data_IF_577497882511
#
_entry.id   IF_577497882511
#
_cell.length_a   1.000
_cell.length_b   1.000
_cell.length_c   1.000
_cell.angle_alpha   90.00
_cell.angle_beta   90.00
_cell.angle_gamma   90.00
#
_symmetry.space_group_name_H-M   'P 1'
#
loop_
_entity.id
_entity.type
_entity.pdbx_description
1 polymer ?
#
# COMPACT_ATOMS: atom_id res chain seq x y z
N UNK A 1 -22.38 36.68 -6.46
CA UNK A 1 -22.09 36.32 -5.76
C UNK A 1 -20.93 35.02 -5.08
N UNK A 2 -20.11 36.03 -5.06
CA UNK A 2 -18.28 34.90 -4.58
C UNK A 2 -18.86 34.45 -2.95
N UNK A 3 -19.45 33.43 -3.02
CA UNK A 3 -19.71 32.24 -1.86
C UNK A 3 -18.24 31.97 -1.13
N UNK A 4 -17.57 32.64 -0.29
CA UNK A 4 -16.61 32.51 0.38
C UNK A 4 -15.81 31.18 1.03
N UNK A 5 -14.59 31.24 0.14
CA UNK A 5 -14.34 29.68 0.43
C UNK A 5 -14.09 29.65 2.20
N UNK A 6 -14.12 30.49 3.09
CA UNK A 6 -13.29 30.47 4.17
C UNK A 6 -14.97 30.25 5.07
N UNK A 7 -16.04 30.61 4.18
CA UNK A 7 -17.41 30.32 5.73
C UNK A 7 -18.04 28.71 5.54
N UNK A 8 -17.41 28.46 3.69
CA UNK A 8 -17.99 26.84 3.78
C UNK A 8 -16.89 25.44 4.58
N UNK A 9 -15.71 25.97 4.56
CA UNK A 9 -14.72 25.48 5.44
C UNK A 9 -15.35 25.56 6.64
N UNK A 10 -15.60 26.56 7.82
CA UNK A 10 -15.81 26.91 8.94
C UNK A 10 -17.05 26.01 9.40
N UNK A 11 -18.01 26.19 8.46
CA UNK A 11 -19.50 25.38 8.53
C UNK A 11 -19.07 23.69 8.19
N UNK A 12 -18.26 23.11 7.66
CA UNK A 12 -18.40 22.45 7.56
C UNK A 12 -17.54 21.65 8.69
N UNK A 13 -16.62 22.32 9.31
CA UNK A 13 -15.87 22.41 10.41
C UNK A 13 -16.44 21.93 11.67
N UNK A 14 -17.67 22.68 12.03
CA UNK A 14 -18.43 23.50 12.80
C UNK A 14 -19.58 22.13 12.90
N UNK A 15 -20.05 21.67 11.51
CA UNK A 15 -20.82 20.62 11.19
C UNK A 15 -20.39 19.13 11.78
N UNK A 16 -18.93 18.73 11.47
CA UNK A 16 -18.08 17.62 12.35
C UNK A 16 -17.97 17.87 13.65
N UNK A 17 -17.17 19.08 14.61
CA UNK A 17 -17.57 18.61 15.24
C UNK A 17 -18.95 18.62 16.06
N UNK A 18 -19.94 19.08 15.76
CA UNK A 18 -21.24 18.89 15.91
C UNK A 18 -21.66 17.17 15.98
N UNK A 19 -21.86 17.14 14.67
CA UNK A 19 -21.66 15.46 14.80
C UNK A 19 -21.01 14.47 15.50
N UNK A 20 -19.81 15.10 15.65
CA UNK A 20 -18.46 14.57 17.26
C UNK A 20 -19.38 14.48 18.79
N UNK A 21 -19.75 15.52 18.82
CA UNK A 21 -20.08 15.75 19.56
C UNK A 21 -21.86 14.85 20.26
N UNK A 22 -22.33 14.38 18.98
CA UNK A 22 -23.42 13.70 19.21
C UNK A 22 -23.16 11.99 19.38
N UNK A 23 -21.35 11.76 19.02
CA UNK A 23 -21.16 10.52 19.20
C UNK A 23 -20.90 10.05 20.52
N UNK A 24 -21.50 8.62 21.32
CA UNK A 24 -21.10 8.44 22.50
C UNK A 24 -19.01 8.40 22.61
N UNK A 25 -18.66 8.11 23.81
CA UNK A 25 -17.43 8.48 24.04
C UNK A 25 -17.10 7.49 24.12
N UNK A 26 -15.62 6.73 22.82
CA UNK A 26 -15.20 5.62 22.40
C UNK A 26 -14.16 5.01 23.57
N UNK A 27 -14.96 3.82 24.40
CA UNK A 27 -14.12 2.94 25.53
C UNK A 27 -12.96 3.02 25.07
N UNK A 28 -12.47 2.74 23.65
CA UNK A 28 -10.88 2.52 23.46
C UNK A 28 -10.01 4.07 23.04
N UNK A 29 -10.65 5.53 23.80
CA UNK A 29 -10.32 6.12 23.54
C UNK A 29 -8.75 6.86 24.66
N UNK A 30 -9.34 5.99 25.50
CA UNK A 30 -8.67 6.55 26.63
C UNK A 30 -7.59 5.08 27.41
N UNK A 31 -7.32 4.06 26.93
CA UNK A 31 -6.45 3.48 26.70
C UNK A 31 -5.78 3.43 25.62
N UNK A 32 -5.83 3.62 24.39
CA UNK A 32 -5.17 4.39 23.46
C UNK A 32 -4.25 5.93 23.75
N UNK A 33 -5.08 6.43 24.40
CA UNK A 33 -4.69 8.40 25.16
C UNK A 33 -3.73 7.62 25.89
N UNK A 34 -3.79 6.38 26.71
CA UNK A 34 -2.97 6.62 27.64
C UNK A 34 -1.14 5.86 27.26
N UNK A 35 -1.65 4.41 26.22
CA UNK A 35 -0.55 3.78 25.64
C UNK A 35 0.16 5.13 24.71
N UNK A 36 -0.58 6.15 23.95
CA UNK A 36 -0.01 6.75 23.45
C UNK A 36 1.47 8.13 24.09
N UNK A 37 0.76 8.42 25.51
CA UNK A 37 1.41 9.26 26.04
C UNK A 37 2.53 8.20 26.82
N UNK A 38 2.12 7.27 27.29
CA UNK A 38 3.37 6.30 27.99
C UNK A 38 4.41 6.35 26.43
N UNK A 39 4.07 5.84 25.63
CA UNK A 39 5.11 5.82 24.19
C UNK A 39 5.69 6.98 24.13
N UNK A 40 5.38 8.00 24.02
CA UNK A 40 5.69 9.39 24.05
C UNK A 40 6.84 9.98 25.17
N UNK A 41 6.20 9.32 26.57
CA UNK A 41 7.33 9.40 27.65
C UNK A 41 8.59 8.77 27.83
N UNK A 42 8.28 7.54 26.85
CA UNK A 42 9.45 6.38 27.14
C UNK A 42 10.38 6.13 26.31
N UNK A 43 10.22 7.19 25.05
CA UNK A 43 10.83 6.84 23.49
C UNK A 43 11.14 8.45 23.26
N UNK A 44 12.42 8.46 22.77
CA UNK A 44 12.37 9.56 21.46
C UNK A 44 11.87 9.94 20.66
N UNK A 45 11.47 10.94 19.90
CA UNK A 45 10.93 11.04 18.26
C UNK A 45 11.20 9.92 17.43
N UNK A 46 12.69 10.14 17.36
CA UNK A 46 14.17 9.31 16.90
C UNK A 46 12.96 7.47 16.60
N UNK A 47 13.32 7.08 17.67
CA UNK A 47 12.90 5.90 17.92
C UNK A 47 11.34 5.93 17.38
N UNK A 48 10.39 6.76 18.12
CA UNK A 48 8.91 6.35 17.87
C UNK A 48 9.23 6.31 16.04
N UNK A 49 9.53 7.32 15.29
CA UNK A 49 9.28 7.66 13.96
C UNK A 49 9.84 6.19 12.97
N UNK A 50 11.24 5.99 13.50
CA UNK A 50 11.72 4.48 13.06
C UNK A 50 11.57 3.56 13.41
N UNK A 51 11.40 3.08 14.68
CA UNK A 51 11.18 1.81 15.32
C UNK A 51 9.51 1.63 15.14
N UNK A 52 9.09 2.36 16.03
CA UNK A 52 7.22 2.33 15.77
C UNK A 52 6.82 2.12 14.38
N UNK A 53 7.52 3.24 13.09
CA UNK A 53 7.06 2.77 11.97
C UNK A 53 7.59 1.41 11.58
N UNK A 54 8.69 0.71 11.65
CA UNK A 54 9.20 -0.42 11.24
C UNK A 54 8.30 -1.38 12.10
N UNK A 55 7.90 -1.34 13.06
CA UNK A 55 6.81 -2.24 14.07
C UNK A 55 5.29 -1.91 13.75
N UNK A 56 5.07 -1.31 13.02
CA UNK A 56 3.35 -0.99 12.74
C UNK A 56 3.74 -1.58 11.10
N UNK A 57 4.17 -1.17 10.23
CA UNK A 57 4.71 -1.95 9.21
C UNK A 57 5.02 -3.62 9.11
N UNK A 58 5.44 -4.00 9.73
CA UNK A 58 5.87 -5.41 9.85
C UNK A 58 4.97 -6.09 10.46
N UNK A 59 3.92 -5.25 11.52
CA UNK A 59 3.22 -6.34 11.96
C UNK A 59 1.52 -6.08 10.93
N UNK A 60 1.64 -5.00 10.77
CA UNK A 60 0.49 -5.17 9.34
C UNK A 60 0.73 -6.57 8.45
N UNK A 61 1.89 -6.02 8.03
CA UNK A 61 2.52 -6.91 6.74
C UNK A 61 2.06 -8.91 7.19
N UNK A 62 2.48 -8.91 7.88
CA UNK A 62 2.43 -10.24 8.76
C UNK A 62 1.20 -10.60 8.93
N UNK A 63 0.63 -9.85 9.85
CA UNK A 63 -0.81 -10.18 10.26
C UNK A 63 -1.52 -10.84 9.23
N UNK A 64 -1.30 -9.87 7.69
CA UNK A 64 -2.64 -9.93 6.95
C UNK A 64 -1.84 -10.92 5.80
N UNK A 65 -0.86 -11.03 5.66
CA UNK A 65 0.19 -11.88 4.99
C UNK A 65 0.13 -13.19 5.87
N UNK A 66 0.30 -13.31 6.51
CA UNK A 66 0.33 -14.70 7.12
C UNK A 66 -0.90 -16.06 7.60
N UNK A 67 -2.24 -15.37 7.68
CA UNK A 67 -3.49 -16.29 7.08
C UNK A 67 -3.07 -16.89 5.27
N UNK A 68 -3.03 -15.87 4.67
CA UNK A 68 -3.09 -16.36 3.45
C UNK A 68 -1.78 -17.34 3.44
N UNK A 69 -0.43 -17.20 3.75
CA UNK A 69 0.44 -18.47 4.32
C UNK A 69 0.07 -19.83 4.53
N UNK A 70 -0.79 -19.28 5.80
CA UNK A 70 -1.54 -20.37 5.81
C UNK A 70 -2.71 -21.40 5.17
N UNK A 71 -3.35 -20.42 4.88
CA UNK A 71 -4.07 -21.48 3.60
C UNK A 71 -3.58 -22.20 2.11
N UNK A 72 -2.01 -21.82 1.89
CA UNK A 72 -1.69 -22.64 1.55
C UNK A 72 -1.24 -24.06 1.32
N UNK A 73 -1.36 -24.43 3.07
CA UNK A 73 -0.75 -25.72 3.47
C UNK A 73 -2.14 -26.81 4.45
N UNK A 74 -3.21 -25.74 4.00
CA UNK A 74 -4.60 -26.82 3.69
C UNK A 74 -5.39 -27.29 2.81
N UNK A 75 -5.02 -28.32 2.63
CA UNK A 75 -5.92 -28.78 0.80
C UNK A 75 -7.44 -28.50 0.94
N UNK A 76 -8.16 -28.34 1.55
CA UNK A 76 -9.15 -27.75 1.85
C UNK A 76 -9.77 -26.08 1.10
N UNK A 77 -9.00 -25.97 1.25
CA UNK A 77 -8.57 -24.28 0.53
C UNK A 77 -7.74 -24.21 -0.49
N UNK A 78 -7.07 -25.02 -0.65
CA UNK A 78 -6.65 -25.36 -2.33
C UNK A 78 -7.83 -25.03 -3.32
N UNK A 79 -8.60 -24.98 -3.21
CA UNK A 79 -9.79 -24.98 -4.20
C UNK A 79 -10.39 -23.90 -4.43
N UNK A 80 -10.33 -22.87 -3.66
CA UNK A 80 -10.46 -21.24 -3.83
C UNK A 80 -8.93 -20.90 -4.42
N UNK A 81 -7.67 -21.61 -4.59
CA UNK A 81 -6.96 -20.60 -5.13
C UNK A 81 -7.56 -20.39 -6.99
N UNK A 82 -7.47 -19.00 -7.10
CA UNK A 82 -7.77 -18.64 -8.72
C UNK A 82 -6.48 -19.20 -9.49
N UNK A 83 -5.39 -19.55 -9.64
CA UNK A 83 -4.72 -20.20 -10.27
C UNK A 83 -4.07 -21.64 -9.85
N UNK A 84 -5.01 -22.68 -10.41
CA UNK A 84 -4.58 -24.01 -9.76
C UNK A 84 -3.66 -24.89 -11.24
N UNK A 85 -3.27 -24.02 -11.78
CA UNK A 85 -2.53 -24.62 -12.95
C UNK A 85 -0.79 -24.12 -12.92
N UNK A 86 -0.17 -23.56 -11.93
CA UNK A 86 1.12 -22.92 -11.47
C UNK A 86 1.56 -23.42 -10.09
N UNK A 87 2.01 -24.65 -10.18
CA UNK A 87 2.39 -25.20 -8.55
C UNK A 87 3.82 -24.25 -8.46
N UNK A 88 3.87 -23.50 -7.50
CA UNK A 88 4.55 -22.57 -6.69
C UNK A 88 5.76 -23.69 -5.95
N UNK A 89 7.00 -23.92 -6.82
CA UNK A 89 7.83 -24.09 -6.31
C UNK A 89 8.84 -23.97 -4.97
N UNK A 90 9.23 -24.72 -4.41
CA UNK A 90 10.02 -24.30 -3.28
C UNK A 90 11.29 -23.11 -3.65
N UNK A 91 11.83 -23.57 -5.08
CA UNK A 91 13.11 -22.47 -5.46
C UNK A 91 12.40 -21.12 -5.58
N UNK A 92 11.35 -21.13 -5.90
CA UNK A 92 10.40 -19.87 -6.48
C UNK A 92 10.02 -18.90 -5.24
N UNK A 93 9.58 -20.04 -4.26
CA UNK A 93 9.09 -19.01 -2.79
C UNK A 93 10.54 -18.69 -2.22
N UNK A 94 11.40 -19.10 -1.81
CA UNK A 94 12.91 -18.93 -1.87
C UNK A 94 13.33 -17.75 -2.63
N UNK A 95 13.40 -17.33 -3.52
CA UNK A 95 14.02 -16.54 -4.30
C UNK A 95 13.24 -15.16 -4.28
N UNK A 96 11.79 -15.30 -4.21
CA UNK A 96 10.73 -14.43 -3.65
C UNK A 96 11.10 -14.09 -2.45
N UNK A 97 11.65 -14.90 -0.93
CA UNK A 97 11.57 -14.56 0.03
C UNK A 97 12.40 -13.42 0.34
N UNK A 98 13.82 -13.82 -0.39
CA UNK A 98 15.47 -13.53 -0.92
C UNK A 98 14.95 -11.91 -1.09
N UNK A 99 14.57 -11.44 -2.08
CA UNK A 99 14.15 -10.53 -2.54
C UNK A 99 13.24 -9.41 -2.05
N UNK A 100 12.46 -10.29 -1.59
CA UNK A 100 11.77 -9.18 -0.24
C UNK A 100 11.92 -8.78 0.73
N UNK A 101 13.19 -9.95 1.07
CA UNK A 101 14.48 -9.32 2.60
C UNK A 101 14.86 -8.41 2.19
N UNK A 102 15.77 -7.98 0.81
CA UNK A 102 16.13 -7.13 0.13
C UNK A 102 15.27 -6.06 0.21
N UNK A 103 14.73 -5.61 -0.22
CA UNK A 103 13.56 -4.52 -0.72
C UNK A 103 12.96 -4.30 0.85
N UNK A 104 12.98 -5.19 1.72
CA UNK A 104 12.44 -4.33 3.40
C UNK A 104 13.83 -4.16 4.08
N UNK A 105 15.16 -4.12 3.85
CA UNK A 105 16.21 -4.11 4.53
C UNK A 105 17.06 -3.07 3.95
N UNK A 106 16.90 -3.10 2.41
CA UNK A 106 17.53 -1.83 1.61
C UNK A 106 16.91 -1.25 0.81
N UNK A 107 15.58 -1.07 0.98
CA UNK A 107 15.15 -0.28 0.28
C UNK A 107 13.88 0.54 1.38
N UNK A 108 13.20 -0.71 2.15
CA UNK A 108 12.21 0.20 2.97
C UNK A 108 12.81 0.34 4.16
N UNK A 109 13.81 0.01 5.03
CA UNK A 109 14.38 0.87 6.33
C UNK A 109 15.22 1.80 5.96
N UNK A 110 15.85 2.63 4.91
CA UNK A 110 16.00 3.46 4.91
C UNK A 110 14.84 4.81 4.15
N UNK A 111 13.79 4.07 3.50
CA UNK A 111 12.75 5.09 3.63
C UNK A 111 12.41 5.58 4.70
N UNK A 112 11.85 4.86 5.85
CA UNK A 112 11.55 4.72 6.87
C UNK A 112 12.31 5.28 7.91
N UNK A 113 13.85 5.32 8.05
CA UNK A 113 14.51 6.08 8.69
C UNK A 113 14.28 8.05 8.33
N UNK A 114 13.83 7.94 6.66
CA UNK A 114 13.68 9.24 6.39
C UNK A 114 12.18 9.71 6.87
N UNK A 115 11.29 8.90 7.73
CA UNK A 115 10.13 9.39 8.34
C UNK A 115 10.40 10.37 9.20
N UNK A 116 12.29 10.05 9.80
CA UNK A 116 12.34 10.74 11.37
C UNK A 116 12.53 12.44 11.10
N UNK A 117 13.28 12.39 9.87
CA UNK A 117 13.84 14.08 9.01
C UNK A 117 12.80 14.09 8.53
N UNK A 118 11.74 13.38 7.67
CA UNK A 118 10.29 14.52 7.10
C UNK A 118 9.79 14.91 8.32
N UNK A 119 9.25 14.25 9.61
CA UNK A 119 8.71 15.05 10.75
C UNK A 119 9.29 16.27 10.98
N UNK A 120 10.59 15.63 11.87
CA UNK A 120 11.59 17.01 12.14
C UNK A 120 11.65 18.12 11.38
N UNK A 121 11.91 17.90 9.89
CA UNK A 121 11.62 18.86 8.01
C UNK A 121 10.40 19.79 8.09
N UNK A 122 9.38 19.08 8.54
CA UNK A 122 7.85 19.57 8.38
C UNK A 122 7.20 19.83 9.62
N UNK A 123 8.06 19.91 11.08
CA UNK A 123 7.89 19.76 12.27
C UNK A 123 6.40 18.78 12.96
N UNK A 124 6.13 18.24 11.79
CA UNK A 124 4.76 17.31 12.37
C UNK A 124 4.41 16.52 13.54
N UNK A 125 3.90 17.58 14.42
CA UNK A 125 3.42 16.94 15.53
C UNK A 125 3.51 15.38 15.90
N UNK A 126 3.26 14.80 17.31
CA UNK A 126 3.48 13.94 17.76
C UNK A 126 2.23 13.52 19.00
N UNK A 127 1.83 14.61 20.06
CA UNK A 127 1.34 14.84 21.13
C UNK A 127 0.13 14.41 20.93
N UNK A 128 -0.80 13.96 22.33
CA UNK A 128 -2.23 13.59 22.09
C UNK A 128 -3.10 14.50 21.40
N UNK A 129 -2.64 15.85 21.86
CA UNK A 129 -3.73 17.01 21.89
C UNK A 129 -3.73 17.68 20.29
N UNK A 130 -2.43 17.45 19.58
CA UNK A 130 -2.67 17.88 18.46
C UNK A 130 -3.54 16.76 17.13
N UNK A 131 -3.31 15.70 17.84
CA UNK A 131 -4.23 14.01 16.87
C UNK A 131 -5.54 14.87 16.19
N UNK A 132 -5.58 14.70 15.14
CA UNK A 132 -6.48 14.62 14.43
C UNK A 132 -7.74 13.67 15.08
N UNK A 133 -8.90 13.79 15.01
CA UNK A 133 -9.88 13.00 14.80
C UNK A 133 -10.24 12.05 13.83
N UNK A 134 -10.92 10.44 14.62
CA UNK A 134 -10.89 9.62 13.53
C UNK A 134 -11.44 9.91 12.06
N UNK A 135 -12.66 11.13 12.16
CA UNK A 135 -13.27 10.95 10.57
C UNK A 135 -12.54 12.22 9.77
N UNK A 136 -11.80 13.07 10.41
CA UNK A 136 -10.80 13.95 9.37
C UNK A 136 -9.36 12.91 8.83
N UNK A 137 -8.57 11.98 10.29
CA UNK A 137 -7.82 11.10 9.95
C UNK A 137 -8.64 10.56 8.38
N UNK A 138 -9.39 9.56 8.75
CA UNK A 138 -9.84 8.86 7.37
C UNK A 138 -9.91 10.06 6.02
N UNK A 139 -10.47 11.00 6.59
CA UNK A 139 -10.15 11.79 5.05
C UNK A 139 -8.72 12.11 4.42
N UNK A 140 -8.39 12.15 5.77
CA UNK A 140 -6.77 12.50 5.16
C UNK A 140 -6.31 11.62 4.16
N UNK A 141 -6.41 10.14 5.06
CA UNK A 141 -6.09 8.84 4.31
C UNK A 141 -6.73 9.03 2.64
N UNK A 142 -8.11 9.38 3.05
CA UNK A 142 -8.61 8.79 1.55
C UNK A 142 -8.35 9.91 0.24
N UNK A 143 -7.75 11.40 0.69
CA UNK A 143 -6.87 12.01 -0.33
C UNK A 143 -5.44 11.57 -0.20
N UNK A 144 -4.61 11.02 0.68
CA UNK A 144 -3.86 10.64 0.20
C UNK A 144 -3.82 9.40 -0.85
N UNK A 145 -5.31 8.63 -0.99
CA UNK A 145 -5.51 7.29 -1.65
C UNK A 145 -6.09 7.93 -2.78
N UNK A 146 -6.72 8.87 -3.42
CA UNK A 146 -6.44 9.29 -4.47
C UNK A 146 -5.73 10.12 -5.66
N UNK A 147 -4.44 10.63 -4.13
CA UNK A 147 -3.16 11.34 -5.19
C UNK A 147 -2.23 9.94 -5.55
N UNK A 148 -2.22 9.23 -4.94
CA UNK A 148 -1.74 7.72 -4.89
C UNK A 148 -1.86 7.05 -6.25
N UNK A 149 -3.50 6.73 -5.97
CA UNK A 149 -3.83 5.81 -6.78
C UNK A 149 -3.93 6.56 -8.32
N UNK A 150 -3.86 7.96 -8.23
CA UNK A 150 -3.47 8.38 -9.59
C UNK A 150 -2.34 8.89 -9.96
N UNK A 151 -1.46 8.64 -9.21
CA UNK A 151 0.32 8.81 -9.48
C UNK A 151 0.46 7.10 -9.95
N UNK A 152 -0.17 6.24 -9.04
CA UNK A 152 0.20 4.75 -9.32
C UNK A 152 -0.37 4.16 -11.08
N UNK A 153 -1.37 4.69 -11.03
CA UNK A 153 -2.48 4.54 -12.52
C UNK A 153 -0.79 5.37 -13.80
N UNK A 154 -1.05 6.21 -13.27
CA UNK A 154 0.03 6.70 -14.82
C UNK A 154 1.45 6.21 -14.69
N UNK A 155 1.96 6.12 -13.95
CA UNK A 155 2.79 5.30 -13.96
C UNK A 155 3.27 4.00 -14.02
N UNK A 156 2.64 3.21 -13.36
CA UNK A 156 2.19 1.64 -13.81
C UNK A 156 2.37 1.55 -15.75
N UNK A 157 1.30 2.59 -16.09
CA UNK A 157 0.98 2.45 -17.45
C UNK A 157 1.97 2.60 -17.75
N UNK A 158 2.99 3.70 -17.62
CA UNK A 158 4.01 3.88 -18.19
C UNK A 158 5.20 3.32 -18.13
N UNK A 159 5.33 2.18 -16.68
CA UNK A 159 6.39 1.50 -16.68
C UNK A 159 6.10 -0.10 -17.35
N UNK A 160 4.87 -0.25 -17.92
CA UNK A 160 4.13 -1.01 -19.12
C UNK A 160 4.69 -0.55 -20.40
N UNK A 161 5.35 1.04 -20.65
CA UNK A 161 5.49 0.83 -22.42
C UNK A 161 6.84 -0.29 -22.38
N UNK A 162 6.25 -0.58 -23.88
CA UNK A 162 7.24 -1.91 -24.44
C UNK A 162 8.82 -1.15 -23.91
N UNK A 163 9.83 -0.06 -24.22
CA UNK A 163 10.77 0.27 -23.73
C UNK A 163 11.46 0.37 -22.21
N UNK A 164 10.69 0.50 -21.19
CA UNK A 164 10.59 0.51 -19.73
C UNK A 164 9.91 -0.74 -19.25
N UNK A 165 9.23 -1.71 -19.63
CA UNK A 165 8.98 -3.04 -19.64
C UNK A 165 10.01 -4.46 -19.63
N UNK A 166 10.94 -4.06 -20.45
CA UNK A 166 11.48 -4.90 -20.34
C UNK A 166 13.05 -5.20 -19.04
N UNK A 167 12.78 -4.12 -18.59
CA UNK A 167 14.32 -3.51 -17.73
C UNK A 167 13.42 -3.22 -16.07
N UNK A 168 12.60 -2.81 -16.24
CA UNK A 168 12.17 -3.27 -14.55
C UNK A 168 10.71 -3.66 -14.33
N UNK A 169 9.70 -3.52 -15.27
CA UNK A 169 8.63 -3.78 -14.75
C UNK A 169 8.33 -5.64 -14.53
N UNK A 170 9.66 -5.86 -16.23
CA UNK A 170 9.49 -7.39 -16.16
C UNK A 170 9.23 -8.49 -14.97
N UNK A 171 10.02 -7.71 -14.05
CA UNK A 171 10.69 -8.75 -12.95
C UNK A 171 8.99 -9.40 -12.19
N UNK A 172 8.63 -7.85 -12.02
CA UNK A 172 7.21 -7.77 -11.18
C UNK A 172 6.25 -8.97 -11.62
N UNK A 173 6.37 -9.25 -12.73
CA UNK A 173 5.49 -9.89 -14.09
C UNK A 173 5.82 -11.24 -13.92
N UNK A 174 7.22 -11.79 -13.87
CA UNK A 174 7.74 -13.14 -13.65
C UNK A 174 6.92 -13.81 -12.31
N UNK A 175 6.41 -13.21 -11.46
CA UNK A 175 5.88 -14.10 -10.63
C UNK A 175 4.31 -13.50 -10.66
N UNK A 176 3.87 -14.92 -11.05
CA UNK A 176 2.10 -14.32 -11.87
C UNK A 176 1.23 -15.29 -10.61
N UNK A 177 1.78 -16.21 -9.84
CA UNK A 177 1.09 -17.14 -8.48
C UNK A 177 0.38 -16.16 -7.43
N UNK A 178 -0.77 -15.06 -7.19
CA UNK A 178 -0.96 -14.12 -6.49
C UNK A 178 -0.87 -14.93 -5.04
N UNK A 179 -0.07 -14.35 -3.96
CA UNK A 179 0.39 -15.30 -2.76
C UNK A 179 0.68 -13.29 -2.32
N UNK A 180 0.50 -13.17 -0.89
CA UNK A 180 0.59 -12.59 -0.35
C UNK A 180 1.96 -11.02 -0.05
N UNK A 181 3.22 -12.42 0.36
CA UNK A 181 3.79 -12.08 0.32
C UNK A 181 4.91 -11.88 -1.13
N UNK A 182 4.40 -11.64 -2.23
CA UNK A 182 4.35 -11.31 -3.70
C UNK A 182 3.99 -9.51 -3.67
N UNK A 183 3.31 -9.45 -2.45
CA UNK A 183 2.95 -7.75 -2.80
C UNK A 183 4.15 -6.74 -2.65
N UNK A 184 4.82 -6.91 -2.26
CA UNK A 184 6.36 -6.68 -1.95
C UNK A 184 7.52 -6.80 -3.45
N UNK A 185 7.05 -7.90 -4.19
CA UNK A 185 8.09 -8.35 -4.99
C UNK A 185 8.00 -7.61 -6.34
N UNK A 186 8.81 -6.17 -6.54
CA UNK A 186 9.30 -5.52 -7.40
C UNK A 186 10.53 -5.12 -7.66
N UNK A 187 11.09 -4.98 -8.93
CA UNK A 187 12.59 -4.47 -9.29
C UNK A 187 12.65 -3.51 -8.14
N UNK A 188 13.58 -2.98 -7.53
CA UNK A 188 13.80 -1.62 -6.20
C UNK A 188 13.38 -0.64 -6.90
N UNK A 189 13.65 -0.08 -8.24
CA UNK A 189 13.54 0.82 -9.03
C UNK A 189 12.23 1.02 -8.91
N UNK A 190 11.13 0.18 -9.41
CA UNK A 190 9.30 -0.05 -9.76
C UNK A 190 9.01 0.29 -8.28
N UNK A 191 9.58 -0.34 -6.98
CA UNK A 191 9.21 0.13 -5.50
C UNK A 191 9.98 1.62 -5.14
N UNK A 192 10.42 2.65 -5.60
CA UNK A 192 10.88 3.85 -5.33
C UNK A 192 10.05 4.37 -5.97
N UNK A 193 9.58 4.33 -7.45
CA UNK A 193 8.95 5.08 -8.49
C UNK A 193 7.77 5.21 -8.04
N UNK A 194 7.13 3.78 -7.94
CA UNK A 194 5.58 3.87 -7.69
C UNK A 194 5.62 4.58 -6.12
N UNK A 195 6.14 3.94 -5.40
CA UNK A 195 6.36 4.72 -3.64
C UNK A 195 6.44 5.78 -3.97
N UNK A 196 6.79 6.64 -4.65
CA UNK A 196 7.10 8.25 -4.66
C UNK A 196 5.90 9.04 -4.61
N UNK A 197 5.04 8.51 -4.84
CA UNK A 197 3.35 8.61 -5.03
C UNK A 197 2.65 8.47 -3.27
N UNK A 198 3.39 7.63 -2.81
CA UNK A 198 3.17 7.80 -1.13
C UNK A 198 3.54 8.73 -0.37
N UNK A 199 4.53 9.58 -0.89
CA UNK A 199 5.59 10.40 0.14
C UNK A 199 4.53 11.89 -0.84
N UNK A 200 4.21 11.57 -2.03
CA UNK A 200 3.02 13.27 -2.42
C UNK A 200 1.79 13.01 -1.61
N UNK A 201 1.28 12.17 -1.04
CA UNK A 201 -0.15 11.66 -0.52
C UNK A 201 0.37 12.92 0.77
N UNK A 202 1.27 11.98 1.91
CA UNK A 202 1.79 12.63 3.00
C UNK A 202 2.10 14.33 3.18
N UNK A 203 3.17 14.17 2.02
CA UNK A 203 3.74 15.58 1.85
C UNK A 203 2.16 16.93 2.17
N UNK A 204 1.39 16.17 1.12
CA UNK A 204 -0.06 17.25 0.57
C UNK A 204 -0.91 17.24 2.34
N UNK A 205 -0.88 16.07 3.17
CA UNK A 205 -1.86 15.92 3.86
C UNK A 205 -1.71 15.73 5.18
N UNK A 206 -0.21 15.21 5.28
CA UNK A 206 0.17 14.46 6.69
C UNK A 206 0.05 16.34 7.74
N UNK A 207 -0.33 16.07 8.76
CA UNK A 207 -0.36 17.14 9.50
C UNK A 207 -0.25 15.98 11.41
N UNK A 208 -0.11 15.02 11.39
CA UNK A 208 0.36 14.24 12.93
C UNK A 208 1.08 12.77 12.58
N UNK A 209 2.03 12.57 13.22
CA UNK A 209 2.80 11.10 13.50
C UNK A 209 1.48 9.78 13.14
N UNK A 210 0.35 10.06 13.76
CA UNK A 210 -0.72 8.86 13.89
C UNK A 210 -1.60 9.17 12.19
N UNK A 211 -0.94 10.18 11.38
CA UNK A 211 -1.70 9.73 9.96
C UNK A 211 -0.45 9.20 9.12
N UNK A 212 0.87 9.39 9.53
CA UNK A 212 1.60 8.52 8.98
C UNK A 212 1.39 7.39 9.22
N UNK A 213 1.21 6.59 10.10
CA UNK A 213 0.82 5.21 10.69
C UNK A 213 -0.36 4.83 10.31
N UNK A 214 -1.37 5.40 9.66
CA UNK A 214 -2.82 4.75 9.20
C UNK A 214 -3.20 4.96 8.24
N UNK A 215 -2.04 5.96 7.63
CA UNK A 215 -1.79 5.89 6.00
C UNK A 215 -0.75 4.92 5.29
N UNK A 216 0.51 4.47 6.32
CA UNK A 216 0.74 3.09 5.76
C UNK A 216 0.12 1.68 6.03
N UNK A 217 -0.34 1.73 7.09
CA UNK A 217 -1.74 0.91 7.21
C UNK A 217 -2.27 0.50 6.08
N UNK A 218 -3.19 1.51 5.86
CA UNK A 218 -4.40 1.44 4.72
C UNK A 218 -3.55 1.14 3.24
N UNK A 219 -1.97 1.83 2.93
CA UNK A 219 -1.00 1.31 2.25
C UNK A 219 -0.90 -0.57 1.71
N UNK A 220 -1.03 -0.59 2.75
CA UNK A 220 -0.58 -1.95 3.03
C UNK A 220 -1.74 -2.78 3.02
N UNK A 221 -2.69 -2.84 3.65
CA UNK A 221 -3.61 -3.65 3.35
C UNK A 221 -4.46 -3.38 2.00
N UNK A 222 -4.28 -2.21 0.98
CA UNK A 222 -4.78 -2.22 -0.03
C UNK A 222 -3.66 -3.14 -0.93
N UNK A 223 -2.56 -2.82 -0.96
CA UNK A 223 -1.38 -3.41 -1.55
C UNK A 223 -1.62 -5.01 -1.47
N UNK A 224 -1.86 -5.52 -0.28
CA UNK A 224 -2.05 -7.05 0.40
C UNK A 224 -3.69 -7.60 -0.25
N UNK A 225 -4.35 -6.93 -0.34
CA UNK A 225 -5.87 -6.96 -1.24
C UNK A 225 -5.57 -7.40 -2.76
N UNK A 226 -4.82 -6.48 -2.97
CA UNK A 226 -4.81 -6.74 -5.04
C UNK A 226 -3.65 -7.67 -5.34
N UNK A 227 -2.39 -8.03 -4.30
CA UNK A 227 -2.19 -9.41 -4.63
C UNK A 227 -2.56 -10.58 -3.67
N UNK A 228 -3.51 -10.24 -2.95
CA UNK A 228 -3.84 -11.61 -2.05
C UNK A 228 -5.54 -12.17 -2.42
N UNK A 229 -5.60 -12.53 -3.60
CA UNK A 229 -6.47 -12.86 -4.29
C UNK A 229 -7.14 -14.18 -3.74
N UNK A 230 -7.33 -13.93 -2.47
CA UNK A 230 -8.57 -14.32 -1.28
C UNK A 230 -9.87 -14.07 -1.71
N UNK A 231 -10.40 -14.68 -2.48
CA UNK A 231 -11.95 -14.76 -2.97
C UNK A 231 -12.85 -13.85 -1.87
N UNK A 232 -12.91 -12.48 -1.75
CA UNK A 232 -14.11 -12.00 -1.09
C UNK A 232 -14.55 -11.54 -2.05
N UNK A 233 -15.96 -11.31 -2.32
CA UNK A 233 -17.15 -11.64 -3.51
C UNK A 233 -17.09 -9.95 -4.57
N UNK A 234 -17.18 -8.89 -3.62
CA UNK A 234 -17.85 -7.34 -4.12
C UNK A 234 -16.17 -6.38 -4.30
N UNK A 235 -14.69 -5.95 -3.45
CA UNK A 235 -14.11 -5.41 -3.89
C UNK A 235 -13.20 -5.47 -4.85
N UNK A 236 -12.42 -6.52 -5.23
CA UNK A 236 -11.10 -6.94 -5.33
C UNK A 236 -11.24 -6.72 -7.31
N UNK A 237 -12.64 -6.99 -8.04
CA UNK A 237 -12.70 -7.41 -8.99
C UNK A 237 -12.13 -5.68 -9.95
N UNK A 238 -12.60 -4.34 -9.49
CA UNK A 238 -12.87 -3.62 -10.66
C UNK A 238 -11.16 -3.40 -10.68
N UNK A 239 -10.52 -3.17 -9.63
CA UNK A 239 -8.94 -2.52 -9.79
C UNK A 239 -7.85 -3.96 -10.23
N UNK A 240 -8.45 -4.96 -10.43
CA UNK A 240 -7.69 -6.04 -10.98
C UNK A 240 -8.28 -6.26 -12.72
N UNK A 241 -9.22 -5.92 -12.75
CA UNK A 241 -9.55 -6.00 -14.09
C UNK A 241 -9.58 -4.91 -14.78
N UNK A 242 -9.12 -3.48 -14.12
CA UNK A 242 -8.71 -2.14 -14.70
C UNK A 242 -7.30 -2.31 -15.15
N UNK A 243 -6.72 -2.92 -14.10
CA UNK A 243 -5.26 -3.20 -14.45
C UNK A 243 -4.77 -4.38 -15.33
N UNK A 244 -5.66 -5.12 -15.33
CA UNK A 244 -5.31 -6.30 -16.70
C UNK A 244 -6.02 -6.05 -17.87
N UNK A 245 -6.05 -4.72 -18.49
CA UNK A 245 -6.51 -4.58 -19.67
C UNK A 245 -5.53 -5.33 -20.68
N UNK A 246 -7.12 -5.74 -21.53
CA UNK A 246 -5.65 -6.89 -22.69
C UNK A 246 -4.66 -5.83 -23.70
N UNK A 247 -3.58 -6.01 -23.24
CA UNK A 247 -2.79 -4.82 -24.25
C UNK A 247 -2.90 -6.32 -25.31
N UNK A 248 -3.56 -6.14 -26.63
CA UNK A 248 -3.65 -6.89 -27.82
C UNK A 248 -2.54 -7.47 -27.66
N UNK A 249 -2.67 -8.49 -27.93
CA UNK A 249 -1.31 -9.37 -27.71
C UNK A 249 -0.86 -9.93 -29.84
N UNK A 250 -2.06 -9.42 -30.34
CA UNK A 250 -2.02 -9.46 -32.16
C UNK A 250 -0.90 -8.11 -32.05
N UNK A 251 -0.12 -7.72 -31.70
CA UNK A 251 0.83 -6.18 -32.20
C UNK A 251 2.20 -6.67 -31.74
N UNK A 252 2.24 -8.13 -31.06
CA UNK A 252 3.36 -8.37 -31.24
C UNK A 252 3.86 -9.97 -32.31
N UNK A 253 2.77 -10.19 -33.12
CA UNK A 253 3.78 -10.81 -33.99
C UNK A 253 4.09 -10.72 -35.06
N UNK A 254 5.37 -10.77 -34.76
CA UNK A 254 6.15 -10.31 -36.11
C UNK A 254 5.70 -11.33 -37.85
N UNK A 255 5.61 -10.61 -38.77
CA UNK A 255 5.07 -11.22 -40.29
C UNK A 255 6.14 -12.25 -40.45
N UNK A 256 7.25 -12.97 -39.69
CA UNK A 256 8.05 -13.22 -40.84
C UNK A 256 8.36 -14.83 -40.28
N UNK A 257 7.31 -15.37 -39.54
CA UNK A 257 7.13 -16.56 -39.34
C UNK A 257 6.54 -17.62 -39.54
N UNK A 258 5.65 -17.36 -40.28
CA UNK A 258 4.98 -18.30 -41.02
C UNK A 258 4.73 -18.30 -42.09
N UNK A 259 5.77 -18.67 -42.67
CA UNK A 259 6.06 -20.36 -43.94
C UNK A 259 6.56 -20.86 -43.74
N UNK A 260 6.58 -21.96 -43.79
CA UNK A 260 6.99 -23.51 -43.71
C UNK A 260 6.97 -24.62 -42.23
N UNK A 261 5.74 -24.82 -42.83
CA UNK A 261 5.64 -26.59 -41.74
C UNK A 261 4.10 -26.88 -42.58
N UNK A 262 4.06 -27.45 -43.60
CA UNK A 262 3.04 -27.77 -44.02
C UNK A 262 3.09 -28.81 -45.28
N UNK A 263 3.35 -29.92 -45.28
CA UNK A 263 3.85 -31.21 -46.07
C UNK A 263 4.18 -32.46 -46.08
N UNK A 264 3.32 -33.44 -45.68
CA UNK A 264 4.07 -34.75 -45.43
C UNK A 264 4.60 -35.57 -44.50
#
# INVERSE_FOLDING_TARGET
>A
MEVNQTDILSSAFLAVEYVDSLLPENPLQMPVKSAWNYMLQNYTKFQIATWGSLIVHELVYFLFCLPGFLFQFMPFMQKYKIQQDKPETWEKQWKCFKMLLFNHFCIQLPMICGTYYFTEFFGIPYDWESMPRWPYLLAQCFGCAVIEDTWHYFLHRALHHRRVYKYIHKVHHDFTSPFGMQAEYAHPLETIILGAGFFIGIMVFCNHMALLWAWVTFRLLETIDVHSKLGFPNFSRTKAEALAMPFDSATLRNPECSSKSGQY
#
